data_IF_053351234069
#
_entry.id   IF_053351234069
#
_cell.length_a   1.000
_cell.length_b   1.000
_cell.length_c   1.000
_cell.angle_alpha   90.00
_cell.angle_beta   90.00
_cell.angle_gamma   90.00
#
_symmetry.space_group_name_H-M   'P 1'
#
loop_
_entity.id
_entity.type
_entity.pdbx_description
1 polymer ?
#
# COMPACT_ATOMS: atom_id res chain seq x y z
N UNK A 1 16.31 -8.75 18.80
CA UNK A 1 14.87 -9.08 18.32
C UNK A 1 15.01 -10.15 17.31
N UNK A 2 13.73 -11.07 17.37
CA UNK A 2 13.77 -12.14 16.78
C UNK A 2 12.53 -11.64 15.96
N UNK A 3 12.59 -11.80 14.79
CA UNK A 3 11.83 -11.36 14.04
C UNK A 3 10.23 -12.54 13.94
N UNK A 4 9.23 -11.88 14.10
CA UNK A 4 8.28 -12.57 14.13
C UNK A 4 7.60 -13.21 12.99
N UNK A 5 7.55 -14.67 12.44
CA UNK A 5 7.04 -15.36 11.88
C UNK A 5 6.27 -14.86 10.70
N UNK A 6 6.00 -14.74 9.09
CA UNK A 6 5.68 -14.49 8.41
C UNK A 6 3.59 -14.43 8.80
N UNK A 7 3.52 -15.87 9.25
CA UNK A 7 2.03 -16.33 9.65
C UNK A 7 1.93 -15.29 10.64
N UNK A 8 2.24 -15.23 11.64
CA UNK A 8 1.85 -13.83 12.85
C UNK A 8 1.84 -12.74 12.45
N UNK A 9 2.54 -12.00 11.63
CA UNK A 9 2.34 -10.88 10.94
C UNK A 9 1.20 -10.78 9.75
N UNK A 10 0.63 -12.08 8.66
CA UNK A 10 -0.64 -11.94 8.44
C UNK A 10 -1.69 -11.95 9.50
N UNK A 11 -1.63 -12.80 10.55
CA UNK A 11 -2.74 -12.79 11.65
C UNK A 11 -2.64 -11.44 12.23
N UNK A 12 -1.67 -10.83 12.48
CA UNK A 12 -1.49 -9.48 12.71
C UNK A 12 -2.49 -8.21 11.70
N UNK A 13 -2.31 -8.51 10.74
CA UNK A 13 -2.89 -7.66 9.44
C UNK A 13 -4.17 -7.87 9.51
N UNK A 14 -4.41 -9.15 9.68
CA UNK A 14 -6.21 -9.51 9.45
C UNK A 14 -6.97 -8.78 10.71
N UNK A 15 -6.53 -9.07 11.90
CA UNK A 15 -6.88 -8.25 12.94
C UNK A 15 -6.94 -7.05 12.79
N UNK A 16 -6.15 -6.48 12.10
CA UNK A 16 -6.33 -4.72 11.86
C UNK A 16 -7.19 -4.58 10.98
N UNK A 17 -7.21 -5.18 9.94
CA UNK A 17 -8.19 -4.81 8.57
C UNK A 17 -9.53 -4.55 9.17
N UNK A 18 -9.57 -5.52 10.71
CA UNK A 18 -11.02 -5.39 11.13
C UNK A 18 -11.30 -4.51 12.09
N UNK A 19 -10.37 -3.79 12.60
CA UNK A 19 -10.52 -2.38 14.01
C UNK A 19 -11.12 -1.21 12.74
N UNK A 20 -11.95 -0.76 13.62
CA UNK A 20 -12.83 0.39 12.63
C UNK A 20 -12.38 1.84 12.10
N UNK A 21 -11.94 2.05 10.99
CA UNK A 21 -11.22 3.00 10.43
C UNK A 21 -10.29 2.72 9.87
N UNK A 22 -9.70 1.20 9.58
CA UNK A 22 -9.01 0.99 8.91
C UNK A 22 -9.53 0.76 7.67
N UNK A 23 -9.29 1.21 6.19
CA UNK A 23 -9.85 1.08 5.32
C UNK A 23 -9.24 -0.02 4.29
N UNK A 24 -8.09 -0.28 4.75
CA UNK A 24 -6.91 -1.22 4.04
C UNK A 24 -5.77 -1.65 4.64
N UNK A 25 -4.91 -2.53 4.26
CA UNK A 25 -3.69 -3.28 4.43
C UNK A 25 -3.39 -3.77 3.71
N UNK A 26 -1.99 -3.71 3.61
CA UNK A 26 -1.09 -4.28 2.34
C UNK A 26 0.55 -4.43 3.32
N UNK A 27 0.97 -5.79 2.25
CA UNK A 27 2.14 -6.16 2.54
C UNK A 27 3.12 -5.95 1.59
N UNK A 28 4.44 -5.57 1.23
CA UNK A 28 5.21 -5.22 0.44
C UNK A 28 6.41 -5.98 0.28
N UNK A 29 7.04 -6.73 -0.63
CA UNK A 29 8.49 -7.26 -0.86
C UNK A 29 9.53 -6.23 -0.32
N UNK A 30 10.33 -6.09 0.27
CA UNK A 30 11.05 -4.88 0.92
C UNK A 30 12.11 -4.93 -0.46
N UNK A 31 12.70 -6.20 -1.21
CA UNK A 31 13.62 -5.82 -2.54
C UNK A 31 12.81 -5.25 -3.85
N UNK A 32 11.73 -5.81 -4.09
CA UNK A 32 10.93 -5.66 -5.26
C UNK A 32 9.63 -4.64 -5.20
N UNK A 33 9.01 -4.25 -3.64
CA UNK A 33 7.93 -3.33 -3.73
C UNK A 33 6.48 -4.46 -4.14
N UNK A 34 7.16 -5.24 -4.69
CA UNK A 34 5.74 -6.37 -5.09
C UNK A 34 5.10 -7.16 -3.84
N UNK A 35 3.74 -6.58 -4.47
CA UNK A 35 2.51 -6.94 -3.37
C UNK A 35 2.20 -8.26 -2.73
N UNK A 36 2.75 -8.39 -1.77
CA UNK A 36 2.93 -10.25 -1.35
C UNK A 36 1.51 -9.96 -1.09
N UNK A 37 0.44 -9.20 0.23
CA UNK A 37 -0.71 -9.36 0.64
C UNK A 37 -1.05 -8.00 0.43
N UNK A 38 -2.90 -7.61 -0.13
CA UNK A 38 -3.71 -6.77 -0.19
C UNK A 38 -4.94 -7.15 0.72
N UNK A 39 -5.09 -6.56 1.37
CA UNK A 39 -6.48 -6.29 1.67
C UNK A 39 -7.12 -5.16 1.50
N UNK A 40 -9.08 -5.15 1.69
CA UNK A 40 -9.57 -3.62 1.51
C UNK A 40 -8.96 -2.94 0.11
N UNK A 41 -8.24 -3.20 -0.75
CA UNK A 41 -8.05 -2.45 -2.04
C UNK A 41 -8.26 -3.61 -3.48
N UNK A 42 -9.13 -3.08 -4.07
CA UNK A 42 -9.68 -3.46 -5.16
C UNK A 42 -8.56 -3.94 -6.58
N UNK A 43 -7.99 -4.92 -6.59
CA UNK A 43 -6.74 -5.33 -7.70
C UNK A 43 -7.77 -4.53 -9.37
N UNK A 44 -7.09 -3.91 -9.74
CA UNK A 44 -7.37 -3.48 -11.23
C UNK A 44 -7.28 -4.82 -11.62
N UNK A 45 -8.59 -5.39 -12.55
CA UNK A 45 -9.10 -6.52 -12.99
C UNK A 45 -8.23 -5.72 -14.48
N UNK A 46 -6.96 -5.85 -15.18
CA UNK A 46 -6.31 -6.06 -16.49
C UNK A 46 -7.39 -7.42 -16.84
N UNK A 47 -8.05 -7.19 -17.86
CA UNK A 47 -8.25 -7.75 -18.59
C UNK A 47 -7.61 -8.24 -20.09
N UNK A 48 -6.46 -8.76 -20.13
CA UNK A 48 -5.92 -8.77 -20.78
C UNK A 48 -6.36 -9.89 -22.18
N UNK A 49 -7.19 -8.90 -23.00
CA UNK A 49 -8.03 -9.49 -24.09
C UNK A 49 -8.81 -8.17 -24.50
N UNK A 50 -8.47 -7.12 -25.03
CA UNK A 50 -8.71 -6.43 -26.69
C UNK A 50 -8.13 -5.38 -26.87
N UNK A 51 -7.44 -5.92 -28.19
CA UNK A 51 -6.41 -5.15 -28.74
C UNK A 51 -8.09 -4.83 -30.15
N UNK A 52 -7.98 -3.17 -29.80
CA UNK A 52 -8.82 -2.10 -30.78
C UNK A 52 -9.93 -1.41 -30.41
N UNK A 53 -9.57 -0.36 -30.39
CA UNK A 53 -10.31 1.04 -30.37
C UNK A 53 -11.80 1.80 -30.22
N UNK A 54 -11.90 2.88 -30.04
CA UNK A 54 -13.44 3.25 -30.19
C UNK A 54 -13.63 4.12 -28.90
N UNK A 55 -14.07 4.96 -28.31
CA UNK A 55 -14.51 5.81 -27.32
C UNK A 55 -16.17 4.94 -27.45
N UNK A 56 -16.75 4.47 -26.17
CA UNK A 56 -18.01 5.35 -25.73
C UNK A 56 -18.62 4.94 -24.64
N UNK A 57 -19.12 6.56 -24.43
CA UNK A 57 -19.91 6.63 -23.21
C UNK A 57 -20.83 5.45 -22.98
N UNK A 58 -21.16 5.52 -21.46
CA UNK A 58 -21.96 4.09 -20.78
C UNK A 58 -22.00 4.30 -19.77
N UNK A 59 -22.86 4.92 -19.44
CA UNK A 59 -23.80 5.50 -17.91
C UNK A 59 -24.55 4.17 -17.60
N UNK A 60 -23.45 3.30 -16.33
CA UNK A 60 -24.16 2.44 -15.66
C UNK A 60 -24.67 3.02 -13.74
N UNK A 61 -25.26 3.46 -13.73
CA UNK A 61 -25.72 4.24 -12.64
C UNK A 61 -26.14 2.83 -11.49
N UNK A 62 -25.36 1.93 -10.82
CA UNK A 62 -25.32 1.52 -9.70
C UNK A 62 -25.02 1.91 -8.46
N UNK A 63 -26.29 2.50 -7.70
CA UNK A 63 -26.29 2.71 -6.53
C UNK A 63 -24.79 3.05 -5.34
N UNK A 64 -23.98 4.04 -4.98
CA UNK A 64 -24.41 4.17 -3.66
C UNK A 64 -23.11 4.07 -2.87
N UNK A 65 -22.07 3.71 -3.74
CA UNK A 65 -20.61 3.81 -2.37
C UNK A 65 -20.11 4.85 -3.41
N UNK A 66 -19.68 6.25 -2.71
CA UNK A 66 -18.83 7.14 -3.27
C UNK A 66 -17.45 6.24 -3.21
N UNK A 67 -17.18 5.09 -3.84
CA UNK A 67 -15.91 4.27 -4.39
C UNK A 67 -14.98 5.64 -4.61
N UNK A 68 -14.09 6.57 -3.68
CA UNK A 68 -13.40 6.80 -4.11
C UNK A 68 -12.11 6.06 -5.18
N UNK A 69 -11.87 6.67 -6.70
CA UNK A 69 -11.42 6.23 -7.93
C UNK A 69 -10.11 5.96 -6.86
N UNK A 70 -9.55 4.93 -6.40
CA UNK A 70 -8.65 4.40 -5.78
C UNK A 70 -7.68 4.13 -7.18
N UNK A 71 -6.96 4.77 -6.71
CA UNK A 71 -5.95 4.16 -8.00
C UNK A 71 -5.31 2.78 -7.68
N UNK A 72 -5.19 2.12 -9.04
CA UNK A 72 -4.68 0.37 -8.78
C UNK A 72 -3.69 0.25 -7.13
N UNK A 73 -4.11 -0.94 -6.87
CA UNK A 73 -3.28 -0.95 -5.65
C UNK A 73 -2.00 -1.12 -6.21
N UNK A 74 -1.45 -1.34 -7.38
CA UNK A 74 0.09 -1.55 -8.20
C UNK A 74 0.67 -0.61 -7.91
N UNK A 75 -0.22 0.55 -8.28
CA UNK A 75 0.17 2.27 -8.50
C UNK A 75 0.55 2.59 -7.03
N UNK A 76 -0.74 2.33 -6.17
CA UNK A 76 -0.22 2.71 -4.20
C UNK A 76 0.74 1.64 -4.03
N UNK A 77 1.34 0.85 -4.68
CA UNK A 77 2.50 -0.19 -4.10
C UNK A 77 3.67 0.95 -4.51
N UNK A 78 3.54 1.13 -5.32
CA UNK A 78 4.90 1.19 -6.29
C UNK A 78 5.28 2.69 -5.66
N UNK A 79 4.10 3.85 -5.64
CA UNK A 79 4.38 5.71 -4.91
C UNK A 79 4.77 4.88 -3.39
N UNK A 80 4.39 4.46 -2.91
CA UNK A 80 4.77 3.85 -1.23
C UNK A 80 5.86 3.02 -1.19
N UNK A 81 6.39 2.77 -2.08
CA UNK A 81 7.79 1.64 -2.11
C UNK A 81 8.78 2.69 -2.68
N UNK A 82 8.36 3.73 -3.05
CA UNK A 82 9.58 4.86 -3.50
C UNK A 82 9.81 6.02 -2.77
N UNK A 83 8.19 6.01 -2.09
CA UNK A 83 8.50 7.21 -0.73
C UNK A 83 9.97 6.10 0.64
N UNK A 84 9.16 5.04 0.91
CA UNK A 84 9.72 4.63 2.05
C UNK A 84 11.64 4.57 1.57
N UNK A 85 12.24 4.06 0.47
CA UNK A 85 13.15 4.30 0.11
C UNK A 85 13.89 5.50 0.15
N UNK A 86 13.37 6.20 -0.19
CA UNK A 86 13.10 7.74 -0.16
C UNK A 86 14.04 8.55 0.95
N UNK A 87 13.14 7.96 1.75
CA UNK A 87 12.99 8.43 3.48
C UNK A 87 14.46 7.78 4.11
N UNK A 88 14.01 6.44 3.85
CA UNK A 88 15.49 5.66 4.26
C UNK A 88 16.57 6.21 4.02
N UNK A 89 17.15 6.51 3.16
CA UNK A 89 18.07 7.05 2.15
C UNK A 89 18.32 8.44 3.19
N UNK A 90 17.74 9.78 3.08
CA UNK A 90 17.26 10.51 4.14
C UNK A 90 17.54 10.22 5.58
N UNK A 91 17.21 9.29 6.04
CA UNK A 91 17.64 9.00 7.40
C UNK A 91 19.22 8.76 7.95
N UNK A 92 19.83 7.70 6.88
CA UNK A 92 20.91 7.33 6.73
C UNK A 92 21.83 8.91 6.93
N UNK A 93 21.76 9.80 5.65
CA UNK A 93 21.91 10.92 5.42
C UNK A 93 22.33 12.48 6.21
N UNK A 94 20.76 12.33 7.00
CA UNK A 94 20.80 13.48 7.92
C UNK A 94 21.14 13.34 9.52
N UNK A 95 21.31 12.09 9.56
CA UNK A 95 22.11 11.39 10.87
C UNK A 95 23.72 11.09 10.88
N UNK A 96 24.14 11.18 9.73
CA UNK A 96 25.44 11.04 9.35
C UNK A 96 25.97 9.27 9.59
N UNK A 97 25.27 8.26 9.77
CA UNK A 97 25.30 6.72 9.90
C UNK A 97 24.50 6.05 9.30
N UNK A 98 25.17 5.21 8.80
CA UNK A 98 24.67 3.76 8.17
C UNK A 98 23.85 2.95 8.90
N UNK A 99 24.14 3.12 10.11
CA UNK A 99 23.21 2.11 11.21
C UNK A 99 22.14 2.95 11.64
N UNK A 100 22.17 4.20 11.49
CA UNK A 100 20.41 4.75 11.46
C UNK A 100 19.18 4.24 10.63
N UNK A 101 18.11 3.44 11.27
CA UNK A 101 17.18 2.79 10.12
C UNK A 101 15.80 3.73 10.47
N UNK A 102 15.30 3.41 9.19
CA UNK A 102 14.02 4.34 9.45
C UNK A 102 12.76 3.17 10.11
N UNK A 103 12.21 3.34 10.73
CA UNK A 103 11.65 2.66 11.92
C UNK A 103 9.95 2.82 12.03
N UNK A 104 9.39 4.01 11.34
CA UNK A 104 8.33 4.19 11.78
C UNK A 104 8.08 5.31 10.12
N UNK A 105 6.70 5.26 9.42
CA UNK A 105 6.71 6.61 8.44
C UNK A 105 5.37 6.63 9.23
N UNK A 106 4.44 7.64 9.44
CA UNK A 106 3.27 8.22 9.05
C UNK A 106 2.92 9.36 8.61
N UNK A 107 1.87 9.12 7.54
CA UNK A 107 1.50 10.37 6.48
C UNK A 107 0.08 10.55 6.81
N UNK A 108 -0.32 11.61 7.44
CA UNK A 108 -1.62 11.95 8.06
C UNK A 108 -2.19 13.13 6.90
N UNK A 109 -3.28 13.00 6.29
CA UNK A 109 -3.46 13.65 5.75
C UNK A 109 -5.52 14.07 5.72
N UNK A 110 -5.86 15.22 5.65
CA UNK A 110 -7.45 15.66 5.90
C UNK A 110 -8.21 14.68 6.03
N UNK A 111 -8.01 13.09 5.02
CA UNK A 111 -8.94 11.86 4.40
C UNK A 111 -8.45 10.85 5.30
N UNK A 112 -7.30 10.69 5.06
CA UNK A 112 -7.11 9.11 5.43
C UNK A 112 -5.41 9.53 5.82
N UNK A 113 -5.04 8.34 6.71
CA UNK A 113 -3.79 7.62 7.49
C UNK A 113 -3.28 7.24 6.87
N UNK A 114 -1.74 6.84 6.55
CA UNK A 114 -0.77 6.17 6.33
C UNK A 114 0.16 5.91 7.09
N UNK A 115 -0.22 4.37 7.80
CA UNK A 115 1.23 4.03 8.47
C UNK A 115 2.27 3.20 7.95
N UNK A 116 3.17 3.44 7.67
CA UNK A 116 4.10 2.24 7.15
C UNK A 116 5.10 1.81 8.17
N UNK A 117 5.22 1.03 8.52
CA UNK A 117 6.31 -0.16 9.08
C UNK A 117 7.79 -0.41 8.35
N UNK A 118 8.79 0.14 7.68
CA UNK A 118 9.76 -0.47 7.03
C UNK A 118 10.05 -1.58 7.74
N UNK A 119 9.80 -2.62 7.41
CA UNK A 119 10.71 -3.87 7.47
C UNK A 119 11.00 -4.22 8.95
N UNK A 120 10.76 -5.61 9.63
CA UNK A 120 11.69 -6.52 10.09
C UNK A 120 12.10 -6.64 9.35
#
# INVERSE_FOLDING_TARGET
MQKPPVEETIANLDRLAQKPGVQATLVLSRQSGAIVQSSGLEKADVNEGDQGTSRQDGVTERMGATTMILRPVEDIARLVFEYVSASSKMAREVNGTKEDELKLLRMRTKRNELVIVPGM
#
